data_IF_180038761663
#
_entry.id   IF_180038761663
#
_cell.length_a   1.000
_cell.length_b   1.000
_cell.length_c   1.000
_cell.angle_alpha   90.00
_cell.angle_beta   90.00
_cell.angle_gamma   90.00
#
_symmetry.space_group_name_H-M   'P 1'
#
loop_
_entity.id
_entity.type
_entity.pdbx_description
1 polymer ?
#
# COMPACT_ATOMS: atom_id res chain seq x y z
N UNK A 1 8.70 -52.03 -32.06
CA UNK A 1 8.56 -52.56 -30.83
C UNK A 1 8.00 -51.60 -29.86
N UNK A 2 7.28 -52.08 -29.67
CA UNK A 2 6.01 -51.65 -28.42
C UNK A 2 6.79 -51.11 -27.44
N UNK A 3 6.86 -50.28 -26.87
CA UNK A 3 7.25 -49.84 -25.58
C UNK A 3 6.05 -50.06 -24.05
N UNK A 4 6.39 -50.66 -23.74
CA UNK A 4 4.83 -50.69 -22.00
C UNK A 4 4.81 -49.73 -21.42
N UNK A 5 3.77 -49.33 -21.27
CA UNK A 5 3.65 -47.97 -20.17
C UNK A 5 3.77 -48.63 -18.12
N UNK A 6 5.01 -48.41 -17.85
CA UNK A 6 4.74 -48.85 -15.99
C UNK A 6 3.39 -48.48 -15.91
N UNK A 7 2.68 -49.41 -15.07
CA UNK A 7 1.71 -49.05 -14.62
C UNK A 7 2.02 -48.35 -12.79
N UNK A 8 1.33 -47.32 -12.53
CA UNK A 8 1.23 -46.63 -10.95
C UNK A 8 0.46 -47.36 -10.68
N UNK A 9 0.51 -48.13 -9.23
CA UNK A 9 -0.53 -48.49 -8.26
C UNK A 9 -1.31 -47.62 -7.90
N UNK A 10 -2.54 -47.89 -7.73
CA UNK A 10 -3.55 -47.36 -7.22
C UNK A 10 -3.64 -47.22 -5.48
N UNK A 11 -3.85 -46.16 -4.76
CA UNK A 11 -4.49 -46.11 -3.63
C UNK A 11 -5.20 -46.95 -3.13
N UNK A 12 -5.49 -48.14 -3.02
CA UNK A 12 -6.09 -49.00 -1.77
C UNK A 12 -5.92 -48.64 -0.19
N UNK A 13 -7.02 -48.21 0.33
CA UNK A 13 -7.15 -48.46 1.40
C UNK A 13 -6.75 -48.53 2.77
N UNK A 14 -7.52 -46.96 3.02
CA UNK A 14 -7.01 -46.40 4.55
C UNK A 14 -7.28 -48.05 5.73
N UNK A 15 -5.94 -48.25 5.70
CA UNK A 15 -5.98 -49.22 7.03
C UNK A 15 -5.55 -47.87 8.35
N UNK A 16 -6.56 -47.56 9.20
CA UNK A 16 -6.83 -47.33 10.58
C UNK A 16 -5.65 -48.54 11.37
N UNK A 17 -4.68 -46.74 11.44
CA UNK A 17 -3.68 -47.14 12.81
C UNK A 17 -4.52 -45.62 13.73
N UNK A 18 -5.34 -46.02 14.41
CA UNK A 18 -5.65 -45.59 15.64
C UNK A 18 -4.82 -46.01 16.84
N UNK A 19 -3.81 -45.40 17.29
CA UNK A 19 -2.92 -45.87 17.94
C UNK A 19 -3.26 -44.74 19.36
N UNK A 20 -3.89 -44.86 20.09
CA UNK A 20 -3.74 -44.16 21.27
C UNK A 20 -3.15 -43.34 22.02
N UNK A 21 -3.79 -42.14 21.61
CA UNK A 21 -3.54 -41.08 22.29
C UNK A 21 -4.52 -40.27 23.51
N UNK A 22 -4.28 -41.21 24.88
CA UNK A 22 -5.27 -40.69 25.90
C UNK A 22 -6.68 -39.98 25.48
N UNK A 23 -7.70 -40.57 25.39
CA UNK A 23 -9.19 -39.71 25.64
C UNK A 23 -8.75 -39.53 27.42
N UNK A 24 -8.03 -38.49 27.79
CA UNK A 24 -8.37 -38.05 28.96
C UNK A 24 -9.65 -37.07 29.21
N UNK A 25 -10.71 -37.74 29.75
CA UNK A 25 -12.23 -36.80 30.04
C UNK A 25 -11.83 -35.65 30.67
N UNK A 26 -12.47 -34.66 30.44
CA UNK A 26 -12.15 -33.24 30.68
C UNK A 26 -12.33 -33.63 32.64
N UNK A 27 -11.59 -32.66 33.55
CA UNK A 27 -11.28 -32.27 34.19
C UNK A 27 -13.18 -32.57 35.11
N UNK A 28 -13.33 -33.12 36.21
CA UNK A 28 -14.59 -32.81 36.22
C UNK A 28 -14.51 -31.49 37.24
N UNK A 29 -14.41 -30.47 36.63
CA UNK A 29 -14.61 -29.60 37.78
C UNK A 29 -15.93 -29.30 38.26
N UNK A 30 -16.09 -28.97 39.87
CA UNK A 30 -17.59 -28.84 40.11
C UNK A 30 -18.08 -26.94 39.34
N UNK A 31 -19.37 -27.05 39.15
CA UNK A 31 -19.83 -26.29 38.29
C UNK A 31 -19.68 -25.05 38.96
N UNK A 32 -19.40 -24.86 40.33
CA UNK A 32 -19.50 -23.39 41.11
C UNK A 32 -17.80 -22.81 40.46
N UNK A 33 -16.78 -23.84 40.66
CA UNK A 33 -15.18 -23.25 40.23
C UNK A 33 -15.51 -23.04 38.57
N UNK A 34 -16.27 -23.69 37.79
CA UNK A 34 -16.14 -23.38 36.39
C UNK A 34 -16.82 -21.93 35.99
N UNK A 35 -18.36 -21.46 37.09
CA UNK A 35 -18.56 -20.02 36.88
C UNK A 35 -17.56 -19.36 37.43
N UNK A 36 -16.70 -19.16 38.66
CA UNK A 36 -15.82 -18.12 39.12
C UNK A 36 -14.61 -18.32 38.27
N UNK A 37 -14.28 -19.59 37.48
CA UNK A 37 -13.19 -19.10 36.29
C UNK A 37 -13.65 -18.32 34.95
N UNK A 38 -15.12 -19.09 34.69
CA UNK A 38 -15.34 -18.15 33.58
C UNK A 38 -15.70 -16.83 33.92
N UNK A 39 -16.04 -16.00 35.11
CA UNK A 39 -16.24 -14.95 35.22
C UNK A 39 -14.72 -14.44 35.24
N UNK A 40 -13.71 -14.78 36.20
CA UNK A 40 -12.47 -14.03 36.15
C UNK A 40 -11.82 -14.02 34.76
N UNK A 41 -11.55 -14.88 33.53
CA UNK A 41 -11.63 -14.68 32.73
C UNK A 41 -12.26 -13.65 31.70
N UNK A 42 -13.64 -13.57 31.64
CA UNK A 42 -14.10 -12.51 31.11
C UNK A 42 -13.38 -11.08 31.48
N UNK A 43 -13.10 -10.99 33.27
CA UNK A 43 -12.74 -9.78 33.46
C UNK A 43 -11.06 -9.69 33.24
N UNK A 44 -10.34 -10.77 33.00
CA UNK A 44 -9.26 -10.71 32.46
C UNK A 44 -8.97 -10.27 30.86
N UNK A 45 -10.10 -10.72 30.16
CA UNK A 45 -10.16 -10.29 28.62
C UNK A 45 -10.54 -9.21 28.50
N UNK A 46 -11.75 -8.31 29.04
CA UNK A 46 -12.09 -7.12 29.29
C UNK A 46 -10.70 -6.08 30.13
N UNK A 47 -9.58 -6.45 30.88
CA UNK A 47 -8.79 -5.72 31.20
C UNK A 47 -7.74 -5.58 29.87
N UNK A 48 -7.60 -6.78 29.43
CA UNK A 48 -6.50 -6.87 28.22
C UNK A 48 -6.78 -5.80 27.06
N UNK A 49 -8.26 -5.78 27.17
CA UNK A 49 -8.90 -5.11 26.05
C UNK A 49 -8.40 -3.64 26.54
N UNK A 50 -9.13 -3.54 27.70
CA UNK A 50 -8.44 -1.87 27.95
C UNK A 50 -6.95 -1.73 27.83
N UNK A 51 -5.76 -2.18 28.41
CA UNK A 51 -4.69 -2.36 28.22
C UNK A 51 -4.23 -1.95 26.85
N UNK A 52 -4.67 -2.94 25.42
CA UNK A 52 -4.31 -2.81 24.73
C UNK A 52 -4.89 -1.39 23.55
N UNK A 53 -5.93 -0.71 24.47
CA UNK A 53 -6.26 0.37 24.01
C UNK A 53 -5.30 1.43 24.34
N UNK A 54 -4.74 1.48 25.78
CA UNK A 54 -3.71 2.14 26.38
C UNK A 54 -2.75 2.07 25.25
N UNK A 55 -1.99 1.31 25.39
CA UNK A 55 -0.57 1.39 24.33
C UNK A 55 -1.06 1.84 23.24
N UNK A 56 -1.95 1.39 22.25
CA UNK A 56 -2.20 2.43 21.19
C UNK A 56 -2.34 3.96 21.14
N UNK A 57 -2.99 4.21 22.19
CA UNK A 57 -3.34 6.09 22.77
C UNK A 57 -1.57 6.30 22.95
N UNK A 58 -1.30 5.68 24.19
CA UNK A 58 0.58 5.88 24.68
C UNK A 58 1.20 6.46 23.20
N UNK A 59 1.28 4.66 22.05
CA UNK A 59 2.16 5.20 20.71
C UNK A 59 1.68 6.16 19.91
N UNK A 60 0.48 6.62 19.64
CA UNK A 60 -0.48 8.01 19.75
C UNK A 60 0.17 9.41 20.06
N UNK A 61 0.30 9.31 21.13
CA UNK A 61 1.20 10.45 22.08
C UNK A 61 3.11 10.59 21.51
N UNK A 62 3.14 9.33 21.83
CA UNK A 62 4.84 9.39 21.39
C UNK A 62 5.44 9.53 20.28
N UNK A 63 4.28 8.99 19.15
CA UNK A 63 4.47 9.82 17.67
C UNK A 63 4.33 11.46 17.79
N UNK A 64 3.33 12.07 18.25
CA UNK A 64 3.13 13.43 18.47
C UNK A 64 4.03 13.72 19.24
N UNK A 65 4.91 13.14 20.46
CA UNK A 65 6.01 14.46 21.01
C UNK A 65 7.20 14.23 19.92
N UNK A 66 7.54 12.76 19.46
CA UNK A 66 8.87 13.24 18.38
C UNK A 66 8.49 14.40 17.38
N UNK A 67 7.38 14.08 16.86
CA UNK A 67 6.70 15.78 16.03
C UNK A 67 7.25 16.45 16.55
N UNK A 68 6.59 16.97 17.74
CA UNK A 68 7.08 18.40 18.33
C UNK A 68 8.31 18.64 18.87
N UNK A 69 8.77 17.62 19.05
CA UNK A 69 10.53 17.90 19.75
C UNK A 69 11.08 17.69 18.35
N UNK A 70 10.88 16.87 17.28
CA UNK A 70 11.54 17.39 15.86
C UNK A 70 11.39 19.04 15.11
N UNK A 71 10.09 19.39 15.63
CA UNK A 71 9.80 20.40 15.10
C UNK A 71 10.75 21.98 15.99
N UNK A 72 10.78 21.31 17.25
CA UNK A 72 11.60 22.37 18.16
C UNK A 72 13.16 22.24 17.40
N UNK A 73 13.88 21.16 16.89
CA UNK A 73 14.45 21.24 16.90
C UNK A 73 15.08 21.68 14.94
N UNK A 74 14.00 21.98 14.18
CA UNK A 74 14.32 22.47 13.01
C UNK A 74 14.04 23.67 13.44
N UNK A 75 13.22 24.59 14.94
CA UNK A 75 13.55 25.96 14.70
C UNK A 75 14.84 26.17 14.93
N UNK A 76 15.56 27.62 14.60
CA UNK A 76 16.49 27.85 14.85
C UNK A 76 16.30 28.19 16.56
N UNK A 77 18.20 27.88 16.89
CA UNK A 77 17.89 28.41 18.41
C UNK A 77 17.49 29.39 19.09
N UNK A 78 16.34 29.37 19.98
CA UNK A 78 15.81 30.67 20.62
C UNK A 78 17.02 32.22 20.64
N UNK A 79 18.24 31.69 20.85
CA UNK A 79 19.36 32.52 20.81
C UNK A 79 19.52 33.43 19.44
N UNK A 80 19.56 32.86 18.33
CA UNK A 80 19.60 33.46 17.10
C UNK A 80 18.01 34.10 16.29
N UNK A 81 17.02 33.90 16.75
CA UNK A 81 15.43 34.54 16.73
C UNK A 81 15.78 35.56 17.61
N UNK A 82 15.93 35.78 19.24
CA UNK A 82 16.46 37.04 19.84
C UNK A 82 17.48 37.77 18.71
N UNK A 83 18.56 37.72 18.45
CA UNK A 83 19.17 38.60 17.93
C UNK A 83 18.73 39.15 16.57
N UNK A 84 18.41 38.23 15.72
CA UNK A 84 17.49 38.85 14.80
C UNK A 84 16.47 39.73 14.67
N UNK A 85 15.90 39.71 16.10
CA UNK A 85 14.78 40.63 16.14
C UNK A 85 15.38 41.83 17.01
N UNK A 86 16.09 41.71 18.15
CA UNK A 86 16.81 42.60 17.90
C UNK A 86 17.53 43.41 17.52
N UNK A 87 18.34 43.05 16.08
CA UNK A 87 18.72 43.55 14.71
C UNK A 87 17.63 44.14 14.25
N UNK A 88 16.42 43.40 14.41
CA UNK A 88 15.27 44.43 13.75
C UNK A 88 14.68 46.01 14.41
N UNK A 89 14.89 45.33 15.40
CA UNK A 89 14.36 46.67 16.70
C UNK A 89 15.06 48.04 17.02
N UNK A 90 16.64 47.40 16.69
CA UNK A 90 17.88 48.16 16.44
C UNK A 90 17.60 49.02 15.10
N UNK A 91 17.13 48.42 13.91
CA UNK A 91 17.06 48.91 12.44
C UNK A 91 16.04 50.18 12.87
N UNK A 92 14.63 49.46 13.31
CA UNK A 92 13.70 50.55 13.47
C UNK A 92 14.05 51.75 14.50
N UNK A 93 14.98 51.41 15.55
CA UNK A 93 15.02 52.71 16.33
C UNK A 93 16.52 53.80 15.43
N UNK A 94 16.76 53.46 14.80
CA UNK A 94 17.98 54.13 13.98
C UNK A 94 17.47 54.80 12.13
N UNK A 95 16.15 54.39 12.57
CA UNK A 95 15.74 55.21 11.04
C UNK A 95 14.69 56.59 12.06
N UNK A 96 15.07 57.57 11.10
CA UNK A 96 14.74 58.69 11.45
C UNK A 96 12.52 58.58 11.29
N UNK A 97 11.84 58.84 11.94
CA UNK A 97 10.39 59.10 11.73
C UNK A 97 10.12 60.53 11.11
N UNK A 98 10.14 59.77 10.11
CA UNK A 98 9.53 60.96 8.72
C UNK A 98 8.17 60.03 7.83
N UNK A 99 7.03 60.79 8.36
CA UNK A 99 5.62 61.06 7.62
C UNK A 99 4.61 60.03 7.33
N UNK A 100 3.58 59.97 8.15
CA UNK A 100 2.29 59.57 8.23
C UNK A 100 1.93 60.58 6.36
N UNK A 101 1.51 59.14 5.59
CA UNK A 101 0.20 60.08 4.52
C UNK A 101 -0.13 58.53 4.04
N UNK A 102 -1.54 58.61 4.97
CA UNK A 102 -2.99 57.72 4.28
C UNK A 102 -3.06 57.90 3.32
N UNK A 103 -3.57 56.68 2.51
CA UNK A 103 -4.82 56.40 1.66
C UNK A 103 -4.32 55.16 1.09
N UNK A 104 -5.79 53.81 1.58
CA UNK A 104 -6.15 52.87 0.44
C UNK A 104 -7.09 53.50 -0.30
N UNK A 105 -7.48 53.10 -1.44
CA UNK A 105 -8.45 51.63 -1.21
C UNK A 105 -7.80 50.77 -2.70
N UNK A 106 -7.96 49.85 -2.36
CA UNK A 106 -8.88 48.39 -2.45
C UNK A 106 -9.09 47.94 -3.84
N UNK A 107 -9.37 46.46 -4.48
CA UNK A 107 -10.27 45.68 -5.06
C UNK A 107 -9.39 45.93 -6.61
N UNK A 108 -9.34 44.51 -6.81
CA UNK A 108 -10.13 43.93 -7.82
C UNK A 108 -9.64 43.43 -9.23
N UNK A 109 -8.69 42.12 -9.73
CA UNK A 109 -9.03 41.65 -10.80
C UNK A 109 -8.66 42.30 -12.35
N UNK A 110 -7.94 42.02 -13.27
CA UNK A 110 -7.54 40.07 -13.71
C UNK A 110 -6.92 40.23 -15.07
N UNK A 111 -6.74 39.31 -15.88
CA UNK A 111 -6.03 39.43 -16.78
C UNK A 111 -4.38 40.19 -17.35
N UNK A 112 -3.85 39.74 -18.42
CA UNK A 112 -3.90 39.10 -19.47
C UNK A 112 -2.85 38.31 -19.92
N UNK A 113 -2.03 36.75 -20.34
CA UNK A 113 -1.81 36.85 -21.93
C UNK A 113 0.03 36.88 -21.73
N UNK A 114 1.07 36.36 -22.56
CA UNK A 114 0.23 34.80 -23.14
C UNK A 114 1.93 34.13 -23.71
N UNK A 115 2.07 32.63 -23.52
CA UNK A 115 1.86 32.31 -24.81
C UNK A 115 3.91 32.60 -25.49
N UNK A 116 5.11 31.94 -25.85
CA UNK A 116 4.64 30.37 -26.07
C UNK A 116 6.20 29.71 -26.30
N UNK A 117 5.68 28.23 -26.97
CA UNK A 117 6.85 27.71 -27.63
C UNK A 117 8.55 27.21 -26.81
N UNK A 118 9.00 26.52 -27.09
CA UNK A 118 9.29 25.32 -27.90
C UNK A 118 9.48 24.01 -27.37
N UNK A 119 9.45 22.76 -28.25
CA UNK A 119 10.35 21.59 -28.00
C UNK A 119 11.20 20.99 -27.61
N UNK A 120 11.24 19.64 -27.56
CA UNK A 120 12.43 18.70 -27.83
C UNK A 120 13.90 19.24 -26.79
N UNK A 121 14.18 18.09 -26.34
CA UNK A 121 14.57 16.63 -27.11
C UNK A 121 15.22 16.09 -25.71
N UNK A 122 15.28 14.56 -26.28
CA UNK A 122 15.57 13.31 -25.55
C UNK A 122 17.74 13.86 -25.37
N UNK A 123 17.85 13.35 -24.52
CA UNK A 123 19.42 12.99 -24.17
C UNK A 123 20.25 12.74 -23.55
N UNK A 124 20.32 11.01 -23.63
CA UNK A 124 21.21 10.05 -22.68
C UNK A 124 22.57 10.97 -22.40
N UNK A 125 22.89 11.09 -21.08
CA UNK A 125 24.54 10.73 -20.99
C UNK A 125 24.99 10.89 -19.15
N UNK A 126 25.89 10.10 -19.20
CA UNK A 126 26.13 9.91 -18.16
C UNK A 126 26.63 10.91 -16.66
N UNK A 127 26.40 10.61 -15.21
CA UNK A 127 27.10 11.86 -14.56
C UNK A 127 28.32 11.70 -14.28
N UNK A 128 29.31 12.44 -15.08
CA UNK A 128 30.67 12.17 -14.84
C UNK A 128 31.31 12.30 -13.22
N UNK A 129 31.72 11.48 -12.72
CA UNK A 129 33.17 11.36 -11.64
C UNK A 129 33.60 12.91 -11.40
N UNK A 130 33.04 13.70 -10.46
CA UNK A 130 33.71 14.37 -9.65
C UNK A 130 33.90 14.03 -8.46
N UNK A 131 35.44 14.24 -8.64
CA UNK A 131 36.15 13.84 -6.92
C UNK A 131 35.88 15.05 -5.82
N UNK A 132 34.84 15.42 -5.13
CA UNK A 132 34.86 16.12 -4.35
C UNK A 132 35.19 15.49 -2.90
N UNK A 133 36.12 16.27 -2.40
CA UNK A 133 37.11 16.28 -1.73
C UNK A 133 36.10 15.90 -0.54
N UNK A 134 36.04 14.54 0.41
CA UNK A 134 35.26 13.60 1.39
C UNK A 134 35.81 14.45 2.21
N UNK A 135 35.54 15.52 3.02
CA UNK A 135 35.35 15.94 4.58
C UNK A 135 34.85 14.85 5.68
N UNK A 136 36.28 14.44 6.30
CA UNK A 136 36.30 13.38 7.12
C UNK A 136 35.41 13.77 8.70
N UNK A 137 33.76 13.26 8.13
CA UNK A 137 33.38 13.59 9.41
C UNK A 137 33.36 12.30 10.15
N UNK A 138 33.78 12.45 11.33
CA UNK A 138 33.95 11.04 12.24
C UNK A 138 33.10 10.09 12.28
N UNK A 139 33.64 9.04 11.93
CA UNK A 139 33.15 7.06 11.59
C UNK A 139 31.75 7.12 12.11
N UNK A 140 30.83 7.30 10.74
CA UNK A 140 30.15 6.97 10.25
C UNK A 140 30.05 4.74 11.05
N UNK A 141 29.80 5.02 12.09
CA UNK A 141 29.11 3.17 12.65
C UNK A 141 28.57 2.57 11.80
N UNK A 142 28.24 2.02 10.56
CA UNK A 142 27.63 1.27 9.53
C UNK A 142 26.98 2.06 9.06
N UNK A 143 26.80 1.69 7.51
CA UNK A 143 25.54 1.80 6.57
C UNK A 143 24.83 0.10 6.82
N UNK A 144 23.61 0.06 8.10
CA UNK A 144 22.98 -1.11 7.75
C UNK A 144 21.79 -1.06 6.65
N UNK A 145 21.83 -1.83 5.57
CA UNK A 145 21.05 -2.27 4.85
C UNK A 145 20.17 -3.49 5.16
N UNK A 146 18.77 -3.31 5.69
CA UNK A 146 18.34 -4.31 5.63
C UNK A 146 17.53 -4.90 4.94
N UNK A 147 18.22 -6.14 4.71
CA UNK A 147 18.01 -7.07 3.18
C UNK A 147 17.09 -7.96 3.95
N UNK A 148 15.95 -7.68 3.21
CA UNK A 148 14.47 -8.84 3.73
C UNK A 148 14.98 -9.74 2.73
N UNK A 149 15.42 -10.89 3.87
CA UNK A 149 15.44 -12.28 3.07
C UNK A 149 14.48 -12.93 2.81
N UNK A 150 13.66 -13.04 1.85
CA UNK A 150 12.48 -13.39 0.89
C UNK A 150 12.47 -14.63 1.84
N UNK A 151 11.45 -15.38 3.09
CA UNK A 151 11.39 -16.56 3.12
C UNK A 151 10.70 -17.41 1.73
N UNK A 152 11.48 -17.94 1.10
CA UNK A 152 10.47 -17.90 -0.34
C UNK A 152 10.22 -19.30 -0.12
N UNK A 153 9.77 -19.96 0.29
CA UNK A 153 9.50 -21.42 0.42
C UNK A 153 7.84 -21.91 1.02
N UNK A 154 8.38 -21.98 2.20
CA UNK A 154 6.54 -22.13 2.88
C UNK A 154 5.59 -21.28 2.79
N UNK A 155 5.73 -20.16 3.49
CA UNK A 155 4.84 -18.65 3.12
C UNK A 155 4.62 -18.68 1.89
N UNK A 156 5.22 -18.81 0.76
CA UNK A 156 5.03 -18.76 -0.75
C UNK A 156 3.80 -19.52 -1.26
N UNK A 157 4.21 -20.96 -0.54
CA UNK A 157 2.67 -22.16 -0.78
C UNK A 157 1.47 -21.42 -0.96
N UNK A 158 1.44 -20.49 0.48
CA UNK A 158 0.11 -20.89 1.49
C UNK A 158 0.00 -19.20 0.47
N UNK A 159 0.90 -18.85 0.46
CA UNK A 159 0.45 -17.13 -0.20
C UNK A 159 -0.16 -17.39 -1.55
N UNK A 160 0.51 -18.42 -2.40
CA UNK A 160 0.13 -18.51 -3.59
C UNK A 160 -1.17 -18.91 -3.71
N UNK A 161 -1.87 -19.72 -2.69
CA UNK A 161 -3.09 -20.45 -2.40
C UNK A 161 -3.67 -19.59 -1.94
N UNK A 162 -3.62 -18.23 -1.35
CA UNK A 162 -4.26 -17.57 -1.14
C UNK A 162 -4.56 -16.30 -2.08
N UNK A 163 -3.76 -16.35 -2.88
CA UNK A 163 -3.54 -15.60 -4.10
C UNK A 163 -4.82 -15.67 -4.73
N UNK A 164 -3.93 -17.66 -5.51
CA UNK A 164 -5.18 -18.10 -6.65
C UNK A 164 -6.51 -18.20 -5.77
N UNK A 165 -6.80 -18.31 -4.77
CA UNK A 165 -8.19 -18.31 -4.32
C UNK A 165 -9.37 -16.57 -4.28
N UNK A 166 -8.16 -15.95 -4.00
CA UNK A 166 -8.21 -14.41 -4.21
C UNK A 166 -8.67 -14.10 -5.84
N UNK A 167 -7.78 -14.75 -6.69
CA UNK A 167 -7.59 -14.25 -7.92
C UNK A 167 -9.44 -15.54 -8.57
N UNK A 168 -9.30 -16.65 -8.41
CA UNK A 168 -10.55 -17.14 -8.47
C UNK A 168 -12.33 -16.55 -8.11
N UNK A 169 -12.13 -16.11 -6.84
CA UNK A 169 -13.41 -15.28 -6.34
C UNK A 169 -13.27 -13.89 -6.81
N UNK A 170 -12.42 -13.31 -6.96
CA UNK A 170 -12.72 -11.90 -7.71
C UNK A 170 -12.40 -11.70 -9.47
N UNK A 171 -11.91 -12.64 -10.07
CA UNK A 171 -11.37 -12.38 -11.48
C UNK A 171 -11.75 -13.99 -12.40
N UNK A 172 -12.56 -14.68 -11.52
CA UNK A 172 -13.17 -15.99 -12.15
C UNK A 172 -14.29 -16.26 -13.55
N UNK A 173 -14.09 -16.81 -13.52
CA UNK A 173 -15.22 -17.33 -14.91
C UNK A 173 -16.63 -17.02 -15.08
N UNK A 174 -17.08 -16.42 -13.94
CA UNK A 174 -18.15 -15.68 -13.37
C UNK A 174 -18.05 -14.21 -12.96
N UNK A 175 -16.91 -13.70 -12.79
CA UNK A 175 -17.06 -12.09 -12.80
C UNK A 175 -16.44 -11.87 -13.74
N UNK A 176 -16.84 -10.72 -13.95
CA UNK A 176 -16.65 -10.20 -15.08
C UNK A 176 -15.88 -8.61 -15.17
N UNK A 177 -15.12 -9.28 -13.89
CA UNK A 177 -14.05 -7.99 -13.57
C UNK A 177 -12.63 -7.92 -13.78
N UNK A 178 -11.79 -7.14 -14.50
CA UNK A 178 -10.67 -6.92 -14.89
C UNK A 178 -9.38 -6.77 -13.84
N UNK A 179 -8.64 -7.35 -13.48
CA UNK A 179 -7.30 -7.19 -12.69
C UNK A 179 -7.30 -5.65 -12.91
N UNK A 180 -6.99 -5.32 -11.45
CA UNK A 180 -6.29 -3.65 -11.97
C UNK A 180 -4.99 -3.56 -13.04
N UNK A 181 -3.76 -4.09 -13.18
CA UNK A 181 -2.82 -4.08 -13.00
C UNK A 181 -3.42 -4.13 -14.87
N UNK A 182 -4.27 -5.24 -15.73
CA UNK A 182 -4.80 -5.15 -16.74
C UNK A 182 -5.64 -3.54 -17.20
N UNK A 183 -6.01 -3.79 -15.99
CA UNK A 183 -7.06 -2.31 -16.67
C UNK A 183 -6.37 -1.49 -16.87
N UNK A 184 -5.32 -0.85 -15.81
CA UNK A 184 -4.31 0.26 -15.70
C UNK A 184 -2.83 -0.04 -17.21
N UNK A 185 -2.84 -1.32 -17.67
CA UNK A 185 -1.84 -1.72 -18.61
C UNK A 185 -2.11 -0.65 -19.50
N UNK A 186 -0.52 -0.28 -20.17
CA UNK A 186 -0.53 0.45 -21.23
C UNK A 186 -0.89 -0.07 -22.41
N UNK A 187 -1.16 -1.08 -22.47
CA UNK A 187 -2.08 -1.68 -23.71
C UNK A 187 -3.48 -0.64 -23.06
N UNK A 188 -3.91 -1.27 -22.39
CA UNK A 188 -5.65 -0.67 -22.41
C UNK A 188 -5.87 1.09 -22.54
N UNK A 189 -4.23 1.54 -21.96
CA UNK A 189 -4.58 2.92 -22.29
C UNK A 189 -4.60 3.62 -23.56
N UNK A 190 -3.74 2.67 -24.79
CA UNK A 190 -3.43 3.09 -26.01
C UNK A 190 -4.47 2.64 -27.10
N UNK A 191 -5.53 1.73 -26.55
CA UNK A 191 -6.71 0.73 -27.23
C UNK A 191 -7.30 2.33 -27.25
N UNK A 192 -8.11 2.25 -28.72
CA UNK A 192 -9.25 3.58 -28.99
C UNK A 192 -10.35 3.22 -28.24
N UNK A 193 -10.57 1.90 -28.09
CA UNK A 193 -11.69 1.75 -27.04
C UNK A 193 -11.13 0.80 -26.01
N UNK A 194 -11.28 1.62 -24.59
CA UNK A 194 -11.14 1.31 -23.11
C UNK A 194 -11.61 0.10 -23.06
N UNK A 195 -11.38 -0.65 -22.27
CA UNK A 195 -11.84 -1.86 -21.74
C UNK A 195 -12.34 -1.46 -20.27
N UNK A 196 -13.33 -1.78 -19.77
CA UNK A 196 -13.71 -1.33 -18.39
C UNK A 196 -13.74 -2.21 -17.94
N UNK A 197 -13.67 -1.83 -16.34
CA UNK A 197 -12.95 -2.37 -15.46
C UNK A 197 -13.64 -3.25 -14.39
N UNK A 198 -15.18 -3.24 -14.54
CA UNK A 198 -16.20 -4.55 -14.61
C UNK A 198 -17.12 -4.18 -16.00
N UNK A 199 -17.29 -5.84 -16.58
CA UNK A 199 -18.27 -5.34 -17.47
C UNK A 199 -19.46 -6.09 -16.62
N UNK A 200 -20.77 -5.82 -17.21
CA UNK A 200 -21.88 -6.29 -16.65
C UNK A 200 -22.97 -7.27 -17.53
N UNK A 201 -22.25 -7.46 -18.73
CA UNK A 201 -22.63 -8.52 -19.70
C UNK A 201 -21.74 -8.79 -20.39
N UNK A 202 -21.98 -10.42 -20.75
CA UNK A 202 -20.53 -11.34 -21.16
C UNK A 202 -20.63 -10.51 -22.88
N UNK A 203 -19.45 -9.53 -23.40
CA UNK A 203 -19.59 -9.79 -24.54
C UNK A 203 -19.53 -10.34 -26.12
N UNK A 204 -19.41 -11.63 -25.54
CA UNK A 204 -19.19 -12.97 -25.88
C UNK A 204 -20.74 -13.71 -26.36
N UNK A 205 -21.90 -12.94 -25.53
CA UNK A 205 -23.15 -13.27 -25.72
C UNK A 205 -23.47 -12.64 -26.76
N UNK A 206 -24.25 -13.56 -27.65
CA UNK A 206 -24.97 -13.73 -29.04
C UNK A 206 -24.00 -13.33 -30.58
N UNK A 207 -22.39 -13.79 -29.81
CA UNK A 207 -21.54 -14.07 -30.80
C UNK A 207 -21.72 -14.92 -32.07
N UNK A 208 -22.42 -16.38 -30.93
CA UNK A 208 -22.56 -17.43 -32.25
C UNK A 208 -23.78 -17.23 -32.70
N UNK A 209 -24.88 -16.42 -32.72
CA UNK A 209 -25.98 -16.12 -33.16
C UNK A 209 -25.59 -15.34 -34.47
N UNK A 210 -24.89 -14.44 -33.90
CA UNK A 210 -24.31 -13.42 -35.24
C UNK A 210 -23.15 -13.87 -36.38
N UNK A 211 -22.22 -15.37 -35.58
CA UNK A 211 -21.91 -15.97 -36.79
C UNK A 211 -22.81 -16.87 -37.72
N UNK A 212 -23.81 -17.42 -36.99
CA UNK A 212 -24.79 -17.97 -37.44
C UNK A 212 -25.18 -16.92 -38.45
N UNK A 213 -26.00 -16.17 -38.09
CA UNK A 213 -26.70 -15.01 -39.50
C UNK A 213 -25.93 -14.82 -40.36
N UNK A 214 -24.34 -14.45 -39.92
CA UNK A 214 -23.96 -14.50 -41.08
C UNK A 214 -23.37 -15.31 -42.10
N UNK A 215 -23.26 -16.35 -41.58
CA UNK A 215 -22.87 -17.51 -42.38
C UNK A 215 -24.30 -18.05 -43.27
N UNK A 216 -25.11 -17.56 -42.29
CA UNK A 216 -27.04 -17.75 -43.58
C UNK A 216 -26.90 -17.00 -44.29
N UNK A 217 -26.85 -15.88 -44.05
CA UNK A 217 -26.81 -14.45 -45.04
C UNK A 217 -25.88 -14.65 -46.02
N UNK A 218 -24.40 -15.79 -46.02
CA UNK A 218 -24.01 -15.81 -47.03
C UNK A 218 -24.23 -16.55 -48.25
N UNK A 219 -25.00 -17.79 -47.83
CA UNK A 219 -25.35 -18.89 -47.98
C UNK A 219 -26.81 -18.44 -49.28
N UNK A 220 -27.48 -17.64 -48.62
CA UNK A 220 -28.79 -16.76 -49.75
C UNK A 220 -28.68 -15.83 -50.34
N UNK A 221 -27.21 -15.57 -50.53
CA UNK A 221 -26.65 -14.70 -51.93
C UNK A 221 -26.09 -15.27 -52.95
N UNK A 222 -26.12 -16.42 -52.86
CA UNK A 222 -25.82 -17.22 -53.82
C UNK A 222 -26.97 -17.63 -55.11
#
# INVERSE_FOLDING_TARGET
KRRARAALPSPASSSCSSSDEADAAPEQVPFGVAREAAKAERRLVGEAARRHREEQKEKRRRHQELFAEQKKRRLLPEAVLQELQELQDVAATSAPPARLAECAPADDQDEELEDEAEEEKQGQAEPQVKEGKRSKSARSKGNYMAVCLKDQSSTGLHQQLAQDFLKAQLYGPHTNRVPANEFFSLANKKDPVKKAAVQFVDKSWGQEKKEKAARFKKRWIA
#
